data_IF_785337527237
#
_entry.id   IF_785337527237
#
_cell.length_a   1.000
_cell.length_b   1.000
_cell.length_c   1.000
_cell.angle_alpha   90.00
_cell.angle_beta   90.00
_cell.angle_gamma   90.00
#
_symmetry.space_group_name_H-M   'P 1'
#
loop_
_entity.id
_entity.type
_entity.pdbx_description
1 polymer ?
#
# COMPACT_ATOMS: atom_id res chain seq x y z
N UNK A 1 -6.40 12.71 4.86
CA UNK A 1 -5.11 12.59 5.22
C UNK A 1 -4.61 12.28 3.53
N UNK A 2 -3.77 13.09 2.90
CA UNK A 2 -2.85 12.95 1.92
C UNK A 2 -2.12 11.08 1.56
N UNK A 3 -2.38 10.39 0.47
CA UNK A 3 -1.38 9.53 0.84
C UNK A 3 -0.83 9.74 -1.33
N UNK A 4 0.29 9.16 -0.94
CA UNK A 4 1.11 8.79 -2.10
C UNK A 4 1.00 7.73 -2.11
N UNK A 5 1.09 7.13 -3.30
CA UNK A 5 1.24 5.90 -3.61
C UNK A 5 2.85 5.74 -3.82
N UNK A 6 3.45 4.51 -3.21
CA UNK A 6 4.57 3.93 -2.95
C UNK A 6 5.13 2.74 -3.41
N UNK A 7 6.15 2.20 -4.67
CA UNK A 7 6.41 1.01 -4.63
C UNK A 7 7.09 0.51 -3.57
N UNK A 8 6.82 -0.48 -2.85
CA UNK A 8 7.63 -1.02 -1.89
C UNK A 8 8.26 -2.66 -2.37
N UNK A 9 9.58 -2.93 -1.98
CA UNK A 9 9.70 -3.91 -2.04
C UNK A 9 9.86 -5.52 -0.28
N UNK A 10 9.89 -6.38 -0.82
CA UNK A 10 9.79 -7.24 0.26
C UNK A 10 10.93 -7.60 0.97
N UNK A 11 11.47 -6.73 2.07
CA UNK A 11 12.69 -7.24 2.35
C UNK A 11 13.30 -8.30 3.68
N UNK A 12 11.93 -8.62 4.39
CA UNK A 12 12.00 -9.89 5.21
C UNK A 12 10.88 -9.37 6.13
N UNK A 13 11.03 -10.16 7.22
CA UNK A 13 9.59 -10.38 8.27
C UNK A 13 10.51 -9.31 9.66
N UNK A 14 10.40 -8.17 10.27
CA UNK A 14 10.68 -7.86 11.32
C UNK A 14 9.77 -7.76 12.44
N UNK A 15 10.08 -8.80 13.60
CA UNK A 15 8.90 -8.67 15.09
C UNK A 15 7.40 -9.17 14.19
N UNK A 16 7.74 -10.70 13.24
CA UNK A 16 6.40 -11.19 12.40
C UNK A 16 5.46 -10.69 11.85
N UNK A 17 5.97 -9.25 11.39
CA UNK A 17 5.15 -8.49 10.26
C UNK A 17 6.08 -8.56 9.05
N UNK A 18 5.73 -8.42 7.85
CA UNK A 18 6.49 -8.30 6.30
C UNK A 18 6.94 -6.83 6.70
N UNK A 19 8.09 -6.94 6.60
CA UNK A 19 9.20 -5.42 6.35
C UNK A 19 8.87 -5.13 4.89
N UNK A 20 8.41 -4.36 4.41
CA UNK A 20 7.96 -3.72 3.17
C UNK A 20 9.48 -2.35 3.07
N UNK A 21 9.99 -2.19 2.35
CA UNK A 21 10.91 -1.14 2.11
C UNK A 21 11.01 -0.22 0.46
N UNK A 22 10.38 1.20 0.78
CA UNK A 22 10.31 1.76 -0.49
C UNK A 22 11.31 1.58 -1.00
N UNK A 23 11.04 1.44 -2.79
CA UNK A 23 12.09 1.71 -3.56
C UNK A 23 12.66 2.85 -4.23
N UNK A 24 11.53 3.99 -3.61
CA UNK A 24 12.18 5.58 -4.13
C UNK A 24 11.23 5.79 -5.20
N UNK A 25 10.22 4.65 -5.88
CA UNK A 25 9.65 5.03 -7.41
C UNK A 25 8.15 5.61 -6.27
N UNK A 26 7.63 6.79 -6.36
CA UNK A 26 6.50 7.35 -6.03
C UNK A 26 5.48 7.60 -7.23
N UNK A 27 4.22 6.86 -6.98
CA UNK A 27 3.17 6.57 -7.89
C UNK A 27 2.14 7.52 -8.20
N UNK A 28 0.60 7.46 -8.14
CA UNK A 28 -0.18 8.64 -8.00
C UNK A 28 -0.53 9.02 -6.63
N UNK A 29 -0.59 10.26 -6.42
CA UNK A 29 -0.77 11.02 -4.98
C UNK A 29 -2.32 11.30 -5.24
N UNK A 30 -2.82 10.93 -3.67
CA UNK A 30 -4.01 11.19 -3.69
C UNK A 30 -4.65 11.98 -2.43
N UNK A 31 -5.30 12.94 -2.58
CA UNK A 31 -5.95 13.78 -1.42
C UNK A 31 -6.14 12.94 -0.53
N UNK A 32 -7.32 12.23 -1.06
CA UNK A 32 -7.29 11.03 0.59
C UNK A 32 -7.45 9.35 -0.13
N UNK A 33 -6.89 8.71 0.65
CA UNK A 33 -6.52 7.10 0.56
C UNK A 33 -7.79 6.88 0.34
N UNK A 34 -9.24 7.39 1.02
CA UNK A 34 -10.40 7.16 -0.08
C UNK A 34 -10.38 7.24 -1.34
N UNK A 35 -10.35 7.90 -1.86
CA UNK A 35 -10.44 8.31 -2.97
C UNK A 35 -10.04 6.95 -4.16
N UNK A 36 -8.74 6.67 -4.01
CA UNK A 36 -7.86 5.65 -4.62
C UNK A 36 -9.07 4.46 -3.83
N UNK A 37 -9.58 3.77 -2.89
CA UNK A 37 -10.30 2.75 -2.46
C UNK A 37 -11.50 2.74 -2.93
N UNK A 38 -12.06 3.70 -3.14
CA UNK A 38 -13.44 4.02 -3.90
C UNK A 38 -13.44 4.21 -5.38
N UNK A 39 -12.44 4.36 -6.15
CA UNK A 39 -11.79 4.11 -7.74
C UNK A 39 -11.88 2.31 -7.43
N UNK A 40 -10.77 1.42 -6.76
CA UNK A 40 -10.91 0.24 -6.99
C UNK A 40 -12.26 -0.51 -6.71
N UNK A 41 -12.96 0.04 -5.50
CA UNK A 41 -14.68 -0.55 -5.52
C UNK A 41 -15.31 -0.28 -6.95
N UNK A 42 -15.26 0.61 -7.38
CA UNK A 42 -16.13 1.22 -8.47
C UNK A 42 -15.46 0.22 -9.40
N UNK A 43 -14.23 0.24 -9.74
CA UNK A 43 -13.58 -1.27 -10.66
C UNK A 43 -13.87 -2.57 -10.45
N UNK A 44 -14.84 -3.24 -9.32
CA UNK A 44 -15.49 -4.65 -8.73
C UNK A 44 -13.77 -5.00 -8.37
N UNK A 45 -12.89 -4.63 -7.97
CA UNK A 45 -11.50 -5.12 -7.74
C UNK A 45 -11.92 -5.27 -6.36
N UNK A 46 -11.34 -6.21 -5.22
CA UNK A 46 -11.32 -6.53 -4.36
C UNK A 46 -9.82 -6.10 -3.79
N UNK A 47 -9.70 -5.24 -3.17
CA UNK A 47 -9.08 -4.83 -2.06
C UNK A 47 -8.91 -5.22 -0.62
N UNK A 48 -7.94 -5.74 0.24
CA UNK A 48 -7.93 -6.05 1.63
C UNK A 48 -6.52 -5.20 2.21
N UNK A 49 -7.24 -4.27 3.48
CA UNK A 49 -6.14 -3.72 4.29
C UNK A 49 -5.37 -4.64 4.67
N UNK A 50 -3.83 -4.98 4.78
CA UNK A 50 -2.72 -5.56 5.50
C UNK A 50 -1.91 -4.43 6.17
N UNK A 51 -1.79 -3.02 6.38
CA UNK A 51 -1.10 -2.11 6.86
C UNK A 51 -0.84 -2.52 8.19
N UNK A 52 -1.58 -3.45 9.31
CA UNK A 52 -1.34 -4.38 10.23
C UNK A 52 -0.37 -5.07 10.45
N UNK A 53 -0.15 -5.69 9.17
CA UNK A 53 0.96 -7.02 8.69
C UNK A 53 1.60 -6.52 8.29
N UNK A 54 2.06 -5.40 7.75
CA UNK A 54 3.47 -4.95 7.17
C UNK A 54 4.57 -3.82 8.23
N UNK A 55 5.37 -3.37 8.05
CA UNK A 55 5.66 -2.75 8.56
C UNK A 55 6.60 -1.84 7.24
N UNK A 56 6.57 -0.41 7.09
CA UNK A 56 7.41 -0.32 5.58
C UNK A 56 8.10 0.69 5.98
N UNK A 57 9.39 0.88 6.41
CA UNK A 57 10.52 0.97 6.56
C UNK A 57 10.44 2.86 6.09
N UNK A 58 11.01 3.98 7.18
CA UNK A 58 11.31 5.14 6.97
C UNK A 58 9.73 5.95 6.64
N UNK A 59 8.87 5.58 6.70
CA UNK A 59 7.73 6.00 6.60
C UNK A 59 6.80 6.16 8.24
N UNK A 60 6.80 7.31 8.83
CA UNK A 60 5.76 7.31 10.19
C UNK A 60 4.62 6.49 9.97
N UNK A 61 3.71 6.55 9.02
CA UNK A 61 2.29 6.44 8.69
C UNK A 61 2.54 5.99 7.45
N UNK A 62 2.01 4.56 7.55
CA UNK A 62 1.43 4.19 5.86
C UNK A 62 0.29 3.14 5.84
N UNK A 63 -0.63 3.12 4.87
CA UNK A 63 -1.43 2.23 4.57
C UNK A 63 -1.04 1.09 3.58
N UNK A 64 -0.80 0.05 3.83
CA UNK A 64 -0.72 -0.73 2.72
C UNK A 64 -2.24 -1.97 1.95
N UNK A 65 -2.29 -2.00 0.77
CA UNK A 65 -3.34 -2.93 0.23
C UNK A 65 -2.86 -3.76 -0.56
N UNK A 66 -4.27 -5.23 -0.47
CA UNK A 66 -3.28 -6.05 -1.36
C UNK A 66 -4.88 -6.81 -1.71
N UNK A 67 -4.27 -6.70 -3.04
CA UNK A 67 -6.09 -7.62 -3.81
C UNK A 67 -5.57 -8.07 -5.22
N UNK A 68 -6.10 -8.51 -6.15
CA UNK A 68 -5.60 -9.09 -7.40
C UNK A 68 -5.99 -8.03 -8.74
N UNK A 69 -4.69 -8.48 -8.90
CA UNK A 69 -4.64 -7.77 -10.27
C UNK A 69 -4.30 -8.62 -11.56
N UNK A 70 -4.67 -9.15 -12.66
CA UNK A 70 -4.65 -9.61 -13.52
C UNK A 70 -4.55 -11.17 -12.89
N UNK A 71 -4.97 -11.75 -11.92
CA UNK A 71 -4.81 -12.98 -11.38
C UNK A 71 -3.72 -12.83 -10.64
N UNK A 72 -2.92 -12.27 -10.45
CA UNK A 72 -1.71 -11.61 -9.38
C UNK A 72 -2.21 -11.18 -7.89
N UNK A 73 -1.31 -11.31 -7.01
CA UNK A 73 -1.71 -10.66 -5.60
C UNK A 73 -0.82 -9.50 -5.83
N UNK A 74 -1.03 -8.61 -6.16
CA UNK A 74 -0.63 -7.13 -5.84
C UNK A 74 -0.72 -6.04 -5.10
N UNK A 75 0.50 -5.44 -4.52
CA UNK A 75 0.00 -4.98 -3.23
C UNK A 75 0.37 -3.34 -3.41
N UNK A 76 -0.41 -2.62 -2.45
CA UNK A 76 -0.61 -1.17 -3.39
C UNK A 76 0.11 -0.73 -2.04
N UNK A 77 1.41 0.22 -1.94
CA UNK A 77 1.56 0.53 -0.64
C UNK A 77 1.74 2.33 -0.46
N UNK A 78 1.11 3.12 0.32
CA UNK A 78 1.11 4.50 0.62
C UNK A 78 1.51 5.12 1.77
N UNK A 79 2.08 6.09 1.25
CA UNK A 79 2.74 6.64 2.40
C UNK A 79 1.87 8.10 2.74
N UNK A 80 1.34 8.13 4.11
CA UNK A 80 0.51 8.68 4.20
C UNK A 80 1.43 10.26 5.40
N UNK A 81 0.79 11.35 4.64
CA UNK A 81 1.27 12.69 5.40
C UNK A 81 0.52 13.51 6.32
#
# INVERSE_FOLDING_TARGET
>A
MPATEITVTSAGKVAGQELLVPTGQEGEHYAHIQDWLTAQLKAKKTVRDISQKVLVKGIKQWAVYEGKAGGKTQRWAFKIT
#
